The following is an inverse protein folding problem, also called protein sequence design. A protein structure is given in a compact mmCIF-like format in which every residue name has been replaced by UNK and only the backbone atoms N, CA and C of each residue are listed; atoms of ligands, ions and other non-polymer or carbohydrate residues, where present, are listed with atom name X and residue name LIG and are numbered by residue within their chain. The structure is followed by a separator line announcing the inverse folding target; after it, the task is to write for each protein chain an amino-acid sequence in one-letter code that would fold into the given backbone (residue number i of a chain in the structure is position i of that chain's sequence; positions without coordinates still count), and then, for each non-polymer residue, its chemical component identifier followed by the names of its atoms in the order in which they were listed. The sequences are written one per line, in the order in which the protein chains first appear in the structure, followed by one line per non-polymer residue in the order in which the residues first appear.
data_IF_147367968313
#
_entry.id   IF_147367968313
#
_cell.length_a   1.000
_cell.length_b   1.000
_cell.length_c   1.000
_cell.angle_alpha   90.00
_cell.angle_beta   90.00
_cell.angle_gamma   90.00
#
_symmetry.space_group_name_H-M   'P 1'
#
loop_
_entity.id
_entity.type
_entity.pdbx_description
1 polymer ?
#
# COMPACT_ATOMS: atom_id res chain seq x y z
N UNK A 1 16.43 -12.04 -21.76
CA UNK A 1 16.41 -13.13 -20.61
C UNK A 1 17.99 -13.86 -20.57
N UNK A 2 18.63 -14.00 -19.17
CA UNK A 2 19.94 -14.77 -18.96
C UNK A 2 19.77 -15.25 -18.13
N UNK A 3 20.60 -16.93 -18.00
CA UNK A 3 20.01 -17.24 -16.58
C UNK A 3 22.29 -17.31 -16.41
N UNK A 4 22.62 -16.97 -15.54
CA UNK A 4 23.99 -16.94 -14.94
C UNK A 4 24.46 -18.33 -14.63
N UNK A 5 26.28 -18.40 -14.48
CA UNK A 5 26.59 -19.88 -14.18
C UNK A 5 26.01 -20.01 -12.55
N UNK A 6 25.60 -18.52 -12.47
CA UNK A 6 25.90 -18.56 -10.50
C UNK A 6 23.67 -18.87 -10.18
N UNK A 7 23.00 -19.34 -11.27
CA UNK A 7 21.84 -19.80 -11.16
C UNK A 7 21.07 -18.54 -10.88
N UNK A 8 21.14 -17.23 -11.29
CA UNK A 8 20.42 -16.06 -11.29
C UNK A 8 19.59 -16.00 -12.78
N UNK A 9 18.04 -15.54 -12.75
CA UNK A 9 17.40 -15.42 -13.88
C UNK A 9 17.40 -13.72 -13.74
N UNK A 10 17.76 -12.84 -14.81
CA UNK A 10 17.92 -11.98 -15.64
C UNK A 10 17.37 -11.91 -16.50
N UNK A 11 15.63 -10.65 -16.45
CA UNK A 11 14.97 -10.24 -17.48
C UNK A 11 15.52 -8.63 -18.08
N UNK A 12 16.29 -8.76 -19.21
CA UNK A 12 16.50 -7.44 -19.46
C UNK A 12 18.08 -6.85 -19.12
N UNK A 13 18.63 -7.99 -18.11
CA UNK A 13 19.99 -7.17 -17.22
C UNK A 13 20.82 -8.44 -17.81
N UNK A 14 22.33 -8.43 -17.92
CA UNK A 14 23.20 -9.29 -18.32
C UNK A 14 24.12 -9.63 -16.47
N UNK A 15 24.04 -8.73 -15.59
CA UNK A 15 24.11 -8.90 -14.26
C UNK A 15 23.34 -9.04 -13.14
N UNK A 16 22.57 -9.67 -12.94
CA UNK A 16 21.37 -10.18 -12.13
C UNK A 16 22.12 -9.99 -10.25
N UNK A 17 21.33 -8.76 -9.71
CA UNK A 17 21.41 -8.77 -7.90
C UNK A 17 21.03 -9.48 -7.12
N UNK A 18 20.04 -9.84 -7.89
CA UNK A 18 18.73 -11.02 -6.85
C UNK A 18 18.84 -12.43 -7.61
N UNK A 19 18.16 -13.46 -7.13
CA UNK A 19 17.72 -14.49 -8.13
C UNK A 19 16.96 -14.62 -9.34
N UNK A 20 16.23 -13.52 -9.00
CA UNK A 20 14.97 -12.94 -10.09
C UNK A 20 15.36 -11.53 -9.88
N UNK A 21 16.21 -10.80 -11.18
CA UNK A 21 15.85 -9.51 -11.51
C UNK A 21 15.45 -8.91 -12.93
N UNK A 22 14.73 -8.37 -12.48
CA UNK A 22 13.96 -7.33 -13.92
C UNK A 22 14.43 -5.96 -13.46
N UNK A 23 15.74 -5.45 -14.10
CA UNK A 23 15.66 -4.08 -14.08
C UNK A 23 14.06 -3.25 -14.63
N UNK A 24 14.73 -1.94 -14.16
CA UNK A 24 12.95 -1.26 -14.47
C UNK A 24 12.16 -1.20 -14.06
N UNK A 25 11.18 0.00 -13.93
CA UNK A 25 9.94 0.25 -13.58
C UNK A 25 8.77 0.32 -14.31
N UNK A 26 7.52 -0.66 -14.26
CA UNK A 26 6.32 -0.10 -15.54
C UNK A 26 5.91 0.86 -14.23
N UNK A 27 5.12 1.77 -15.11
CA UNK A 27 4.23 2.78 -15.10
C UNK A 27 2.48 1.96 -15.09
N UNK A 28 2.36 2.59 -13.69
CA UNK A 28 0.50 1.92 -13.65
C UNK A 28 -0.42 2.83 -13.46
N UNK A 29 -1.33 2.93 -14.32
CA UNK A 29 -2.36 4.47 -14.06
C UNK A 29 -3.76 3.88 -13.28
N UNK A 30 -4.04 4.23 -12.06
CA UNK A 30 -5.11 4.18 -11.62
C UNK A 30 -5.99 5.20 -11.92
N UNK A 31 -7.51 4.48 -12.20
CA UNK A 31 -8.22 5.90 -12.40
C UNK A 31 -8.08 5.95 -14.02
N UNK A 32 -7.43 5.36 -14.87
CA UNK A 32 -7.56 5.42 -16.43
C UNK A 32 -9.42 4.90 -16.98
N UNK A 33 -10.11 5.69 -17.63
CA UNK A 33 -11.52 5.58 -18.07
C UNK A 33 -12.01 5.91 -17.16
N UNK A 34 -12.08 6.46 -15.86
CA UNK A 34 -13.10 6.32 -14.84
C UNK A 34 -13.54 5.70 -14.14
N UNK A 35 -12.35 4.74 -13.88
CA UNK A 35 -12.55 4.03 -12.68
C UNK A 35 -12.27 4.43 -11.34
N UNK A 36 -12.98 4.08 -10.19
CA UNK A 36 -13.06 4.56 -8.88
C UNK A 36 -11.74 3.90 -8.39
N UNK A 37 -11.05 5.18 -8.00
CA UNK A 37 -9.50 4.99 -7.22
C UNK A 37 -9.98 4.37 -5.53
N UNK A 38 -11.28 5.23 -5.19
CA UNK A 38 -11.41 5.75 -3.59
C UNK A 38 -13.44 5.56 -3.54
N UNK A 39 -13.54 3.90 -3.02
CA UNK A 39 -15.02 3.61 -2.67
C UNK A 39 -15.65 3.58 -1.28
N UNK A 40 -16.11 4.74 -0.68
CA UNK A 40 -16.44 4.60 0.70
C UNK A 40 -18.15 3.89 0.53
N UNK A 41 -18.49 2.63 1.67
CA UNK A 41 -19.44 2.52 1.76
C UNK A 41 -20.10 2.91 2.95
N UNK A 42 -21.20 4.07 2.28
CA UNK A 42 -22.16 4.15 3.84
C UNK A 42 -23.74 3.40 3.90
N UNK A 43 -24.18 3.52 4.88
CA UNK A 43 -25.55 3.10 5.18
C UNK A 43 -26.17 3.37 3.91
N UNK A 44 -26.30 4.59 3.39
CA UNK A 44 -27.25 5.21 2.31
C UNK A 44 -26.59 4.59 0.82
N UNK A 45 -25.44 4.05 0.60
CA UNK A 45 -24.85 3.80 -0.88
C UNK A 45 -23.30 3.43 -0.47
N UNK A 46 -22.81 3.38 -2.07
CA UNK A 46 -21.30 3.95 -2.21
C UNK A 46 -20.92 5.50 -2.50
N UNK A 47 -20.45 6.05 -2.33
CA UNK A 47 -19.31 6.95 -2.69
C UNK A 47 -18.33 6.81 -3.33
N UNK A 48 -18.45 7.01 -4.70
CA UNK A 48 -16.87 6.93 -5.00
C UNK A 48 -16.37 8.40 -5.50
N UNK A 49 -15.15 9.05 -5.34
CA UNK A 49 -14.20 9.44 -5.59
C UNK A 49 -13.38 9.33 -6.56
N UNK A 50 -13.52 9.86 -8.22
CA UNK A 50 -12.41 9.76 -9.04
C UNK A 50 -11.49 10.58 -8.94
N UNK A 51 -10.68 10.99 -8.24
CA UNK A 51 -9.29 11.37 -8.31
C UNK A 51 -8.84 11.16 -9.95
N UNK A 52 -8.36 11.98 -10.59
CA UNK A 52 -7.50 11.75 -11.94
C UNK A 52 -6.86 10.63 -12.18
N UNK A 53 -5.84 10.48 -13.12
CA UNK A 53 -5.48 9.35 -13.51
C UNK A 53 -4.36 9.91 -12.61
N UNK A 54 -3.64 8.98 -11.73
CA UNK A 54 -2.60 8.68 -11.08
C UNK A 54 -2.00 7.12 -11.46
N UNK A 55 -0.87 7.92 -11.81
CA UNK A 55 0.10 7.01 -12.22
C UNK A 55 1.46 6.99 -10.96
N UNK A 56 1.32 5.44 -10.70
CA UNK A 56 3.01 5.14 -10.15
C UNK A 56 3.61 3.92 -10.47
N UNK A 57 4.97 4.11 -10.27
CA UNK A 57 6.19 3.52 -11.06
C UNK A 57 6.73 2.07 -10.07
N UNK A 58 5.82 0.99 -10.54
CA UNK A 58 5.91 -0.29 -9.76
C UNK A 58 7.21 -0.81 -10.67
N UNK A 59 7.51 -1.80 -9.52
CA UNK A 59 8.73 -2.67 -9.95
C UNK A 59 7.96 -4.23 -10.85
N UNK A 60 6.80 -4.66 -10.60
CA UNK A 60 6.40 -5.44 -11.52
C UNK A 60 4.87 -5.49 -12.04
N UNK A 61 4.22 -6.11 -12.75
CA UNK A 61 2.42 -5.96 -12.40
C UNK A 61 2.16 -8.14 -12.62
N UNK A 62 1.40 -8.00 -11.97
CA UNK A 62 0.87 -9.40 -11.93
C UNK A 62 -0.35 -9.77 -11.84
N UNK A 63 -0.86 -10.60 -13.33
CA UNK A 63 -2.38 -10.66 -13.65
C UNK A 63 -3.06 -11.13 -12.59
N UNK A 64 -2.48 -11.95 -11.82
CA UNK A 64 -3.19 -12.69 -10.61
C UNK A 64 -2.58 -12.67 -9.31
N UNK A 65 -3.18 -13.02 -8.25
CA UNK A 65 -2.88 -13.75 -6.94
C UNK A 65 -0.96 -14.12 -6.76
N UNK A 66 -0.39 -13.43 -5.95
CA UNK A 66 0.88 -13.33 -5.88
C UNK A 66 0.72 -14.61 -4.20
N UNK A 67 1.10 -16.01 -4.84
CA UNK A 67 0.69 -16.74 -3.94
C UNK A 67 2.38 -16.81 -2.99
N UNK A 68 2.54 -16.54 -1.80
CA UNK A 68 3.86 -16.33 -1.09
C UNK A 68 4.02 -16.49 0.51
N UNK A 69 5.17 -17.78 0.90
CA UNK A 69 5.22 -17.90 2.75
C UNK A 69 5.31 -16.27 3.64
N UNK A 70 5.71 -15.26 3.03
CA UNK A 70 5.86 -14.49 3.39
C UNK A 70 6.16 -13.43 2.62
N UNK A 71 5.83 -12.03 2.79
CA UNK A 71 6.14 -10.86 2.04
C UNK A 71 6.97 -10.22 3.25
N UNK A 72 7.89 -9.10 2.77
CA UNK A 72 8.61 -8.33 3.44
C UNK A 72 8.33 -6.97 3.04
N UNK A 73 7.73 -6.46 3.52
CA UNK A 73 7.01 -4.94 3.60
C UNK A 73 8.05 -3.76 3.98
N UNK A 74 8.73 -3.05 3.98
CA UNK A 74 9.99 -2.24 4.07
C UNK A 74 9.21 -0.66 4.70
N UNK A 75 8.32 -0.34 4.26
CA UNK A 75 7.34 0.67 4.25
C UNK A 75 6.37 0.51 5.24
N UNK A 76 5.84 0.21 5.92
CA UNK A 76 4.60 0.91 6.81
C UNK A 76 4.22 2.60 6.36
N UNK A 77 3.75 2.26 5.28
CA UNK A 77 2.61 3.39 4.84
C UNK A 77 1.31 3.50 5.35
N UNK A 78 1.09 3.82 6.83
CA UNK A 78 0.45 4.52 7.92
C UNK A 78 1.25 5.46 8.92
N UNK A 79 1.07 6.53 8.09
CA UNK A 79 1.72 7.85 8.98
C UNK A 79 1.81 7.41 10.27
N UNK A 80 2.54 6.51 11.16
CA UNK A 80 2.80 6.25 12.47
C UNK A 80 3.85 7.01 12.81
N UNK A 81 4.12 8.12 12.75
CA UNK A 81 5.12 9.25 13.39
C UNK A 81 4.34 10.04 14.57
N UNK A 82 5.11 9.95 16.08
CA UNK A 82 4.42 10.47 17.08
C UNK A 82 3.77 10.23 18.09
N UNK A 83 3.64 8.56 17.85
CA UNK A 83 2.64 7.81 18.46
C UNK A 83 3.68 7.92 20.02
N UNK A 84 2.74 8.70 20.60
CA UNK A 84 3.12 8.64 22.34
C UNK A 84 2.68 8.24 23.55
N UNK A 85 3.25 7.49 24.09
CA UNK A 85 2.51 7.02 25.27
C UNK A 85 1.27 7.61 26.28
N UNK A 86 0.12 7.80 25.72
CA UNK A 86 -0.71 9.09 26.51
C UNK A 86 -1.05 8.59 27.87
N UNK A 87 -0.85 9.66 28.66
CA UNK A 87 -0.67 8.92 30.41
C UNK A 87 -2.39 9.04 30.89
N UNK A 88 -2.68 8.17 31.24
CA UNK A 88 -4.14 7.73 31.62
C UNK A 88 -4.80 8.66 31.68
N UNK A 89 -4.40 10.01 32.68
CA UNK A 89 -5.12 11.05 33.11
C UNK A 89 -5.33 12.13 31.97
N UNK A 90 -4.68 11.77 31.23
CA UNK A 90 -4.55 12.98 29.86
C UNK A 90 -5.93 12.55 28.93
N UNK A 91 -6.09 10.89 29.09
CA UNK A 91 -7.49 10.07 28.54
C UNK A 91 -8.60 9.74 29.58
N UNK A 92 -8.75 9.78 30.17
CA UNK A 92 -9.76 10.17 31.78
C UNK A 92 -10.41 11.20 31.24
N UNK A 93 -10.26 12.52 31.09
CA UNK A 93 -11.11 14.20 30.97
C UNK A 93 -11.66 13.41 29.72
N UNK A 94 -11.30 12.70 28.76
CA UNK A 94 -12.07 12.78 27.47
C UNK A 94 -13.37 11.90 27.81
N UNK A 95 -13.41 10.62 28.21
CA UNK A 95 -13.82 9.60 29.07
C UNK A 95 -15.25 10.27 30.13
N UNK A 96 -14.69 11.21 31.05
CA UNK A 96 -15.30 11.78 32.21
C UNK A 96 -16.07 12.55 31.50
N UNK A 97 -15.53 13.58 30.19
CA UNK A 97 -16.58 14.29 29.59
C UNK A 97 -17.51 13.93 28.75
N UNK A 98 -17.55 12.50 28.27
CA UNK A 98 -18.58 11.81 27.54
C UNK A 98 -19.80 11.44 28.22
N UNK A 99 -19.31 10.73 29.55
CA UNK A 99 -20.22 10.87 30.81
C UNK A 99 -21.36 11.90 31.25
N UNK A 100 -21.14 13.01 31.44
CA UNK A 100 -21.46 14.02 31.76
C UNK A 100 -22.66 14.57 30.50
N UNK A 101 -22.64 14.60 29.73
CA UNK A 101 -23.44 14.84 28.26
C UNK A 101 -24.97 13.40 28.52
N UNK A 102 -25.19 12.89 29.39
CA UNK A 102 -26.20 11.62 29.50
C UNK A 102 -27.04 11.99 30.92
N UNK A 103 -26.98 13.37 31.03
CA UNK A 103 -28.28 14.08 32.13
C UNK A 103 -28.78 15.03 31.67
#
# INVERSE_FOLDING_TARGET
MILTTTGRLGLGTTSPSAPLHVPGSNSFVFGAGGTTVYRLRTDSGATESAFGPNTYSVAGIFGGYIACTAMAMTSDRRLKKNIQSCPIDRVKRLYDSCEKSVS
#
